data_IF_007408381560
#
_entry.id   IF_007408381560
#
_cell.length_a   1.000
_cell.length_b   1.000
_cell.length_c   1.000
_cell.angle_alpha   90.00
_cell.angle_beta   90.00
_cell.angle_gamma   90.00
#
_symmetry.space_group_name_H-M   'P 1'
#
loop_
_entity.id
_entity.type
_entity.pdbx_description
1 polymer ?
#
# COMPACT_ATOMS: atom_id res chain seq x y z
N UNK A 1 49.49 3.43 -21.99
CA UNK A 1 48.82 2.37 -21.13
C UNK A 1 47.27 2.60 -21.33
N UNK A 2 46.84 3.63 -20.73
CA UNK A 2 45.60 3.62 -20.89
C UNK A 2 45.09 3.91 -22.32
N UNK A 3 45.68 4.09 -22.97
CA UNK A 3 44.69 3.52 -24.24
C UNK A 3 44.35 2.37 -25.25
N UNK A 4 45.53 1.50 -23.98
CA UNK A 4 45.35 -0.09 -24.53
C UNK A 4 44.57 -0.62 -23.67
N UNK A 5 44.57 -0.07 -22.32
CA UNK A 5 43.44 -0.62 -21.43
C UNK A 5 41.83 -0.17 -22.04
N UNK A 6 41.44 0.90 -22.29
CA UNK A 6 40.01 1.30 -22.89
C UNK A 6 39.69 0.71 -23.81
N UNK A 7 40.80 0.44 -25.43
CA UNK A 7 40.55 -0.57 -26.15
C UNK A 7 40.13 -1.83 -25.38
N UNK A 8 40.57 -2.75 -24.87
CA UNK A 8 40.80 -3.98 -23.89
C UNK A 8 38.91 -3.75 -23.27
N UNK A 9 39.25 -2.73 -22.44
CA UNK A 9 37.57 -2.75 -21.96
C UNK A 9 36.37 -2.61 -23.26
N UNK A 10 36.65 -1.72 -23.85
CA UNK A 10 35.91 -2.06 -25.28
C UNK A 10 34.71 -3.13 -25.90
N UNK A 11 36.28 -4.32 -26.17
CA UNK A 11 36.27 -5.21 -26.62
C UNK A 11 35.09 -6.35 -25.65
N UNK A 12 35.82 -6.55 -24.50
CA UNK A 12 35.21 -7.22 -23.10
C UNK A 12 33.82 -6.94 -22.97
N UNK A 13 33.03 -5.54 -23.25
CA UNK A 13 31.76 -4.57 -23.30
C UNK A 13 31.27 -5.08 -24.26
N UNK A 14 31.45 -5.92 -25.53
CA UNK A 14 30.58 -6.32 -26.79
C UNK A 14 30.41 -7.96 -26.41
N UNK A 15 31.10 -8.08 -25.97
CA UNK A 15 30.35 -9.92 -25.16
C UNK A 15 29.39 -10.12 -24.68
N UNK A 16 28.06 -10.33 -25.30
CA UNK A 16 26.92 -10.20 -24.55
C UNK A 16 26.66 -10.98 -23.31
N UNK A 17 27.67 -11.92 -22.75
CA UNK A 17 27.75 -12.68 -21.56
C UNK A 17 28.45 -11.74 -20.43
N UNK A 18 29.38 -11.02 -20.95
CA UNK A 18 30.05 -10.04 -19.92
C UNK A 18 29.17 -8.84 -19.38
N UNK A 19 28.54 -8.39 -20.81
CA UNK A 19 27.75 -7.34 -20.54
C UNK A 19 26.38 -7.56 -19.72
N UNK A 20 25.83 -8.57 -20.07
CA UNK A 20 24.92 -8.65 -19.07
C UNK A 20 25.23 -9.41 -17.91
N UNK A 21 26.01 -10.04 -17.80
CA UNK A 21 26.64 -10.13 -16.18
C UNK A 21 27.20 -8.44 -15.41
N UNK A 22 27.21 -7.22 -15.86
CA UNK A 22 27.25 -6.13 -15.69
C UNK A 22 26.30 -5.41 -15.42
N UNK A 23 25.57 -5.59 -16.49
CA UNK A 23 24.19 -4.47 -16.19
C UNK A 23 23.48 -5.22 -15.52
N UNK A 24 23.16 -6.59 -14.94
CA UNK A 24 22.39 -7.33 -13.62
C UNK A 24 23.20 -6.63 -12.75
N UNK A 25 23.91 -6.17 -12.23
CA UNK A 25 24.09 -5.27 -10.89
C UNK A 25 23.45 -4.04 -11.00
N UNK A 26 23.12 -3.43 -12.46
CA UNK A 26 23.01 -1.93 -12.08
C UNK A 26 21.91 -1.75 -11.42
N UNK A 27 21.14 -0.36 -10.86
CA UNK A 27 19.98 0.01 -10.79
C UNK A 27 18.75 0.48 -11.68
N UNK A 28 17.89 0.33 -11.56
CA UNK A 28 17.22 0.52 -12.66
C UNK A 28 17.34 1.65 -13.68
N UNK A 29 17.11 2.51 -12.32
CA UNK A 29 17.72 4.12 -13.53
C UNK A 29 18.86 4.03 -14.40
N UNK A 30 20.29 3.07 -14.02
CA UNK A 30 21.45 3.25 -14.43
C UNK A 30 21.05 2.14 -16.03
N UNK A 31 20.28 1.37 -15.75
CA UNK A 31 20.51 0.41 -16.65
C UNK A 31 19.01 0.74 -17.89
N UNK A 32 18.61 1.86 -17.67
CA UNK A 32 17.79 2.61 -18.68
C UNK A 32 18.86 3.45 -19.17
N UNK A 33 20.12 4.11 -18.59
CA UNK A 33 21.17 4.70 -19.53
C UNK A 33 21.65 3.61 -20.37
N UNK A 34 22.24 2.59 -19.78
CA UNK A 34 22.71 1.91 -20.52
C UNK A 34 22.16 1.49 -21.68
N UNK A 35 20.83 1.01 -21.32
CA UNK A 35 19.84 0.60 -23.04
C UNK A 35 19.85 1.79 -23.82
N UNK A 36 20.43 2.96 -23.61
CA UNK A 36 21.02 3.82 -24.78
C UNK A 36 22.05 4.00 -25.31
N UNK A 37 22.79 2.87 -25.34
CA UNK A 37 23.96 2.63 -25.66
C UNK A 37 24.37 2.35 -27.09
N UNK A 38 23.62 1.46 -27.45
CA UNK A 38 23.50 0.59 -28.53
C UNK A 38 22.40 -0.63 -28.66
N UNK A 39 21.84 -1.49 -29.44
CA UNK A 39 20.97 -1.89 -29.66
C UNK A 39 21.17 -3.19 -29.06
N UNK A 40 22.55 -3.84 -29.21
CA UNK A 40 22.89 -5.43 -28.08
C UNK A 40 22.57 -4.34 -26.72
N UNK A 41 23.10 -3.73 -26.67
CA UNK A 41 23.06 -3.09 -24.92
C UNK A 41 21.33 -3.20 -24.49
N UNK A 42 20.40 -2.58 -25.50
CA UNK A 42 19.04 -2.32 -25.31
C UNK A 42 18.38 -3.71 -25.26
N UNK A 43 18.87 -4.82 -26.11
CA UNK A 43 18.25 -5.77 -25.94
C UNK A 43 18.58 -6.36 -24.54
N UNK A 44 19.88 -6.71 -24.31
CA UNK A 44 20.41 -7.03 -22.76
C UNK A 44 19.80 -6.17 -21.84
N UNK A 45 19.58 -5.20 -21.76
CA UNK A 45 18.92 -4.52 -20.77
C UNK A 45 17.19 -4.74 -20.66
N UNK A 46 16.77 -4.71 -21.66
CA UNK A 46 15.00 -5.37 -21.79
C UNK A 46 15.09 -6.65 -20.95
N UNK A 47 15.78 -7.71 -21.78
CA UNK A 47 15.96 -8.97 -20.82
C UNK A 47 16.38 -8.88 -19.34
N UNK A 48 17.50 -7.89 -18.71
CA UNK A 48 17.54 -7.82 -17.29
C UNK A 48 16.59 -7.13 -16.70
N UNK A 49 15.75 -6.72 -17.01
CA UNK A 49 14.75 -5.55 -16.32
C UNK A 49 13.41 -6.91 -16.73
N UNK A 50 13.28 -7.60 -17.34
CA UNK A 50 12.08 -8.53 -17.41
C UNK A 50 12.20 -9.77 -16.43
N UNK A 51 13.19 -9.98 -16.27
CA UNK A 51 13.76 -11.21 -15.27
C UNK A 51 13.39 -10.19 -13.49
N UNK A 52 13.78 -9.14 -13.25
CA UNK A 52 13.84 -8.71 -12.13
C UNK A 52 12.20 -8.82 -11.96
N UNK A 53 11.77 -9.42 -11.10
CA UNK A 53 10.36 -9.49 -10.64
C UNK A 53 10.56 -9.48 -9.23
N UNK A 54 11.22 -9.01 -8.15
CA UNK A 54 11.49 -9.31 -6.99
C UNK A 54 11.00 -8.02 -6.64
N UNK A 55 9.97 -7.60 -5.63
CA UNK A 55 9.45 -5.90 -4.71
C UNK A 55 11.26 -6.24 -3.91
N UNK A 56 10.22 -4.53 -3.35
CA UNK A 56 11.70 -3.68 -2.84
C UNK A 56 11.09 -3.50 -1.57
N UNK A 57 11.17 -3.71 -0.15
CA UNK A 57 10.76 -2.37 0.72
C UNK A 57 11.66 -1.40 1.13
N UNK A 58 11.44 -0.68 1.85
CA UNK A 58 12.27 0.32 2.58
C UNK A 58 11.36 1.10 4.27
N UNK A 59 11.73 0.99 5.06
CA UNK A 59 11.76 1.97 6.36
C UNK A 59 12.70 2.44 6.83
N UNK A 60 11.87 4.02 6.99
CA UNK A 60 13.12 4.65 7.91
C UNK A 60 11.82 5.35 9.15
N UNK A 61 12.11 5.44 10.68
CA UNK A 61 11.54 6.48 11.57
C UNK A 61 12.80 6.39 12.50
N UNK A 62 12.16 8.01 13.04
CA UNK A 62 13.45 8.21 13.73
C UNK A 62 12.23 8.70 14.47
N UNK A 63 13.63 8.85 16.00
CA UNK A 63 13.15 9.39 17.32
C UNK A 63 13.18 10.74 17.64
N UNK A 64 11.96 10.91 19.02
CA UNK A 64 12.12 12.60 18.81
C UNK A 64 13.15 12.84 19.45
N UNK A 65 13.39 14.55 18.62
CA UNK A 65 15.01 15.12 18.57
C UNK A 65 15.42 14.89 17.37
N UNK A 66 15.42 13.90 16.79
CA UNK A 66 16.25 13.62 15.38
C UNK A 66 15.92 14.46 14.46
N UNK A 67 17.12 15.38 13.91
CA UNK A 67 17.09 16.28 12.85
C UNK A 67 16.46 15.10 11.78
N UNK A 68 15.29 15.74 10.77
CA UNK A 68 14.86 15.24 9.48
C UNK A 68 16.24 15.76 8.45
N UNK A 69 17.19 16.19 8.78
CA UNK A 69 17.92 16.71 7.56
C UNK A 69 18.80 15.56 7.17
N UNK A 70 18.20 15.27 5.69
CA UNK A 70 18.71 14.40 5.29
C UNK A 70 17.75 13.40 4.73
N UNK A 71 16.49 13.08 5.57
CA UNK A 71 15.36 12.63 5.11
C UNK A 71 14.94 12.36 3.31
N UNK A 72 15.02 13.33 3.03
CA UNK A 72 14.89 13.87 1.19
C UNK A 72 16.28 13.07 0.53
N UNK A 73 17.88 12.92 0.84
CA UNK A 73 18.52 12.70 0.87
C UNK A 73 18.32 11.02 0.86
N UNK A 74 18.16 10.84 1.14
CA UNK A 74 17.78 8.90 1.93
C UNK A 74 16.69 8.71 0.76
N UNK A 75 15.13 9.27 0.42
CA UNK A 75 14.57 8.80 0.39
C UNK A 75 14.96 8.89 -1.68
N UNK A 76 15.51 10.13 -1.62
CA UNK A 76 16.21 10.09 -3.13
C UNK A 76 17.27 8.86 -3.42
N UNK A 77 18.21 8.60 -2.89
CA UNK A 77 19.41 7.50 -3.01
C UNK A 77 18.26 6.02 -2.85
N UNK A 78 17.47 6.16 -1.97
CA UNK A 78 16.52 4.74 -2.54
C UNK A 78 16.08 4.41 -3.37
N UNK A 79 14.97 5.33 -4.06
CA UNK A 79 14.77 5.41 -5.14
C UNK A 79 15.68 5.00 -6.26
N UNK A 80 16.81 6.02 -6.35
CA UNK A 80 18.07 5.60 -7.63
C UNK A 80 18.52 4.25 -7.75
N UNK A 81 18.47 3.80 -6.38
CA UNK A 81 19.51 2.71 -5.44
C UNK A 81 18.39 1.46 -6.10
N UNK A 82 17.08 1.29 -6.59
CA UNK A 82 16.27 0.23 -6.91
C UNK A 82 16.73 -0.50 -8.30
N UNK A 83 16.75 -1.60 -7.84
CA UNK A 83 17.21 -2.70 -8.87
C UNK A 83 15.73 -3.00 -9.78
N UNK A 84 14.57 -2.59 -9.59
CA UNK A 84 13.63 -2.98 -10.17
C UNK A 84 13.01 -1.37 -10.79
N UNK A 85 12.37 -0.88 -11.73
CA UNK A 85 11.45 -0.27 -11.97
C UNK A 85 10.31 -0.15 -11.49
N UNK A 86 9.83 0.69 -10.74
CA UNK A 86 8.66 0.06 -10.06
C UNK A 86 7.56 0.79 -10.86
N UNK A 87 6.26 -0.19 -10.72
CA UNK A 87 5.01 0.26 -11.26
C UNK A 87 4.26 0.83 -10.77
N UNK A 88 4.02 0.45 -9.61
CA UNK A 88 3.41 0.68 -8.17
C UNK A 88 4.05 0.68 -6.63
N UNK A 89 3.60 2.20 -5.94
CA UNK A 89 4.22 2.52 -4.92
C UNK A 89 3.33 2.01 -3.62
N UNK A 90 3.25 1.08 -2.68
CA UNK A 90 2.24 1.84 -1.55
C UNK A 90 3.38 2.20 -0.70
N UNK A 91 2.83 3.75 -0.35
CA UNK A 91 3.70 4.41 1.23
C UNK A 91 2.77 5.06 2.03
N UNK A 92 3.12 4.87 3.56
CA UNK A 92 2.32 5.07 4.65
C UNK A 92 3.55 5.72 5.12
N UNK A 93 3.14 7.19 5.69
CA UNK A 93 3.88 8.14 6.49
C UNK A 93 3.05 8.41 8.16
N UNK A 94 3.41 8.27 9.04
CA UNK A 94 3.28 9.35 10.30
C UNK A 94 2.29 10.52 9.98
N UNK A 95 1.27 10.88 10.85
CA UNK A 95 0.94 12.25 10.23
C UNK A 95 1.74 13.76 11.13
N UNK A 96 2.81 13.18 11.77
CA UNK A 96 4.11 14.09 12.32
C UNK A 96 4.91 14.33 11.07
N UNK A 97 4.92 13.23 9.86
CA UNK A 97 5.67 13.28 9.08
C UNK A 97 5.48 14.06 8.04
N UNK A 98 4.00 13.50 7.92
CA UNK A 98 3.33 14.14 6.38
C UNK A 98 2.98 15.71 6.63
N UNK A 99 3.00 16.66 8.01
CA UNK A 99 2.85 17.99 8.20
C UNK A 99 4.18 18.66 8.14
N UNK A 100 5.60 17.78 8.06
CA UNK A 100 6.66 17.69 7.83
C UNK A 100 7.24 18.34 6.44
N UNK A 101 8.07 19.65 6.17
CA UNK A 101 8.36 20.01 5.26
C UNK A 101 9.73 19.46 4.90
N UNK A 102 10.07 19.08 4.09
CA UNK A 102 11.25 18.57 3.47
C UNK A 102 12.09 19.23 2.95
N UNK A 103 13.77 19.73 3.15
CA UNK A 103 14.21 20.35 2.32
C UNK A 103 14.87 19.65 1.26
N UNK A 104 14.85 19.96 0.26
CA UNK A 104 15.51 19.26 -0.81
C UNK A 104 16.99 19.55 -1.00
N UNK A 105 17.60 18.90 -1.55
CA UNK A 105 19.33 18.60 -1.81
C UNK A 105 19.34 19.62 -3.04
N UNK A 106 19.89 20.80 -2.89
CA UNK A 106 19.70 21.46 -4.32
C UNK A 106 21.16 20.99 -4.97
N UNK A 107 21.16 20.95 -6.39
CA UNK A 107 22.32 20.72 -7.06
C UNK A 107 23.41 21.86 -7.34
N UNK A 108 23.05 22.91 -6.62
CA UNK A 108 24.07 23.95 -6.84
C UNK A 108 24.68 24.53 -5.18
N UNK A 109 24.16 23.80 -4.57
CA UNK A 109 25.21 23.47 -3.25
C UNK A 109 26.50 23.56 -3.23
N UNK A 110 27.29 22.92 -4.20
CA UNK A 110 28.49 22.93 -4.52
C UNK A 110 29.50 23.81 -5.30
N UNK A 111 28.82 24.61 -5.81
CA UNK A 111 29.72 25.92 -6.26
C UNK A 111 29.26 27.31 -5.66
N UNK A 112 28.51 27.85 -5.06
CA UNK A 112 27.77 28.99 -4.34
C UNK A 112 27.06 28.50 -3.43
N UNK A 113 27.77 29.45 -2.33
CA UNK A 113 27.02 29.12 -0.88
C UNK A 113 25.61 30.07 -0.65
N UNK A 114 25.63 31.15 -1.44
CA UNK A 114 25.34 32.51 -1.16
C UNK A 114 23.77 32.66 -1.81
N UNK A 115 23.05 31.70 -2.20
CA UNK A 115 22.16 32.19 -3.30
C UNK A 115 21.03 30.51 -3.17
N UNK A 116 21.10 29.71 -2.54
CA UNK A 116 20.11 28.65 -3.02
C UNK A 116 18.96 28.76 -2.16
N UNK A 117 17.68 29.03 -2.75
CA UNK A 117 16.69 28.94 -2.46
C UNK A 117 16.28 27.43 -1.80
N UNK A 118 16.30 27.25 -0.45
CA UNK A 118 15.81 26.13 -0.32
C UNK A 118 14.08 25.94 -0.45
N UNK A 119 14.24 24.90 -1.16
CA UNK A 119 12.72 24.40 -2.19
C UNK A 119 12.46 23.31 -0.61
N UNK A 120 11.97 23.73 0.24
CA UNK A 120 10.54 22.88 0.63
C UNK A 120 9.96 22.14 0.12
N UNK A 121 9.23 20.69 0.33
CA UNK A 121 8.69 19.87 -0.23
C UNK A 121 7.83 18.92 1.04
N UNK A 122 6.54 18.55 0.32
CA UNK A 122 5.79 17.46 1.49
C UNK A 122 6.43 15.92 0.96
N UNK A 123 6.78 15.49 2.09
CA UNK A 123 7.19 13.95 1.59
C UNK A 123 6.43 13.21 0.25
N UNK A 124 5.03 13.86 0.11
CA UNK A 124 4.44 13.14 -1.00
C UNK A 124 4.91 13.64 -1.91
N UNK A 125 5.08 15.47 -2.29
CA UNK A 125 5.64 15.76 -3.33
C UNK A 125 7.28 15.25 -3.43
N UNK A 126 7.70 14.90 -2.54
CA UNK A 126 9.22 14.75 -2.77
C UNK A 126 9.39 13.37 -3.87
N UNK A 127 8.45 12.53 -2.87
CA UNK A 127 7.79 10.88 -3.74
C UNK A 127 7.89 11.04 -5.31
N UNK A 128 6.97 11.51 -5.00
CA UNK A 128 6.51 12.05 -6.59
C UNK A 128 6.99 12.61 -7.36
N UNK A 129 8.61 13.39 -7.37
CA UNK A 129 9.31 14.20 -8.22
C UNK A 129 10.33 12.91 -8.50
N UNK A 130 10.55 12.07 -7.79
CA UNK A 130 11.84 11.18 -7.87
C UNK A 130 11.26 9.54 -8.53
N UNK A 131 9.81 9.19 -8.56
CA UNK A 131 9.54 8.69 -8.99
C UNK A 131 9.25 8.28 -10.62
N UNK A 132 9.52 7.39 -11.50
CA UNK A 132 9.52 7.58 -12.63
C UNK A 132 8.00 7.92 -12.98
N UNK A 133 7.68 8.34 -13.80
CA UNK A 133 6.08 9.28 -14.25
C UNK A 133 4.63 8.14 -14.44
N UNK A 134 5.06 6.97 -14.61
CA UNK A 134 4.20 5.68 -15.17
C UNK A 134 4.26 4.96 -13.20
N UNK A 135 5.10 5.16 -12.41
CA UNK A 135 4.29 4.71 -11.60
C UNK A 135 3.42 5.25 -10.39
N UNK A 136 2.51 4.50 -9.74
CA UNK A 136 1.08 4.71 -9.65
C UNK A 136 1.79 4.72 -8.12
N UNK A 137 1.65 6.08 -7.22
CA UNK A 137 1.49 6.16 -6.28
C UNK A 137 0.29 5.85 -5.42
N UNK A 138 0.28 5.32 -3.89
CA UNK A 138 -0.60 4.79 -3.80
C UNK A 138 -0.81 4.90 -1.79
N UNK A 139 -0.47 5.78 -1.30
CA UNK A 139 -0.36 6.59 -0.09
C UNK A 139 -1.34 6.76 0.80
N UNK A 140 -1.09 7.26 2.02
CA UNK A 140 -1.72 7.80 3.07
C UNK A 140 -0.47 7.92 3.98
N UNK A 141 -1.33 8.94 4.76
CA UNK A 141 -0.96 9.34 6.87
C UNK A 141 -1.82 9.01 7.62
N UNK A 142 -1.00 8.44 8.56
CA UNK A 142 -1.89 7.66 9.86
C UNK A 142 -0.98 7.90 11.03
N UNK A 143 -1.94 7.82 12.27
CA UNK A 143 -1.06 8.58 13.93
C UNK A 143 0.22 7.51 13.82
N UNK A 144 -0.13 6.02 13.32
CA UNK A 144 1.09 5.30 13.70
C UNK A 144 1.11 4.54 11.86
N UNK A 145 2.32 3.83 12.14
CA UNK A 145 2.23 3.31 10.50
C UNK A 145 3.52 1.83 11.01
N UNK A 146 3.47 0.51 9.87
CA UNK A 146 4.20 -0.40 10.27
C UNK A 146 4.58 -0.63 8.18
N UNK A 147 6.55 -1.29 9.27
CA UNK A 147 7.25 -1.31 8.00
C UNK A 147 8.54 -2.01 8.30
N UNK A 148 8.32 -2.76 6.71
CA UNK A 148 10.00 -3.69 7.00
C UNK A 148 10.86 -3.39 6.41
N UNK A 149 12.22 -3.33 7.24
CA UNK A 149 13.63 -2.71 6.94
C UNK A 149 13.66 -3.77 5.42
N UNK A 150 14.49 -3.20 4.84
CA UNK A 150 14.72 -3.32 3.20
C UNK A 150 15.73 -4.85 3.30
N UNK A 151 16.35 -5.07 4.12
CA UNK A 151 17.04 -6.38 4.24
C UNK A 151 15.89 -7.36 5.22
N UNK A 152 14.80 -7.32 5.27
CA UNK A 152 13.88 -8.14 5.73
C UNK A 152 13.82 -8.71 7.22
N UNK A 153 14.67 -8.06 7.79
CA UNK A 153 15.18 -8.47 9.05
C UNK A 153 14.08 -8.03 10.29
N UNK A 154 13.80 -6.89 10.34
CA UNK A 154 13.18 -6.35 11.81
C UNK A 154 11.59 -5.69 10.46
N UNK A 155 10.70 -5.81 11.33
CA UNK A 155 9.48 -4.98 11.05
C UNK A 155 9.23 -4.41 12.33
N UNK A 156 8.84 -3.41 12.39
CA UNK A 156 8.34 -2.33 13.23
C UNK A 156 7.42 -1.61 13.26
N UNK A 157 6.61 -1.24 14.52
CA UNK A 157 5.61 -0.40 14.78
C UNK A 157 5.74 0.99 15.36
N UNK A 158 5.43 2.20 14.06
CA UNK A 158 5.68 3.36 14.83
C UNK A 158 5.04 4.50 15.23
N UNK A 159 4.38 4.70 16.70
CA UNK A 159 3.23 5.18 16.64
C UNK A 159 3.50 6.60 17.60
N UNK A 160 2.89 7.73 17.25
CA UNK A 160 3.21 8.96 17.73
C UNK A 160 5.12 9.50 17.44
N UNK A 161 5.63 8.86 16.20
CA UNK A 161 6.62 9.53 16.04
C UNK A 161 6.82 9.44 14.36
N UNK A 162 8.09 10.16 13.95
CA UNK A 162 7.77 10.56 12.90
C UNK A 162 8.94 8.80 11.98
N UNK A 163 7.83 8.38 11.18
CA UNK A 163 8.29 7.31 10.02
C UNK A 163 7.67 7.12 8.78
N UNK A 164 8.20 6.86 7.79
CA UNK A 164 7.96 6.15 6.14
C UNK A 164 8.19 4.87 6.08
N UNK A 165 7.00 4.46 5.69
CA UNK A 165 6.90 2.98 5.04
C UNK A 165 6.79 2.85 3.42
N UNK A 166 7.73 2.09 2.86
CA UNK A 166 7.13 1.94 1.13
C UNK A 166 7.82 0.21 1.02
N UNK A 167 6.47 0.77 -0.10
CA UNK A 167 6.58 -0.89 -0.94
C UNK A 167 6.69 -0.66 -2.62
N UNK A 168 7.44 -0.96 -3.44
CA UNK A 168 7.62 -0.84 -4.44
C UNK A 168 7.85 -1.80 -5.03
N UNK A 169 6.66 -2.22 -5.54
CA UNK A 169 6.11 -3.27 -6.88
C UNK A 169 6.50 -3.52 -8.40
N UNK A 170 7.37 -4.44 -9.02
CA UNK A 170 7.26 -4.13 -10.43
C UNK A 170 6.21 -4.16 -11.33
N UNK A 171 6.20 -3.95 -12.73
CA UNK A 171 5.32 -4.60 -13.23
C UNK A 171 5.42 -5.84 -13.27
N UNK A 172 4.72 -6.39 -13.29
CA UNK A 172 3.94 -8.40 -13.58
C UNK A 172 3.36 -8.07 -14.68
N UNK A 173 3.38 -9.47 -15.19
CA UNK A 173 2.26 -9.35 -16.36
C UNK A 173 0.92 -9.84 -15.59
N UNK A 174 -0.37 -9.59 -17.03
CA UNK A 174 -1.26 -10.03 -15.74
C UNK A 174 -1.89 -9.56 -14.49
N UNK A 175 -1.10 -8.70 -13.78
CA UNK A 175 -1.29 -8.06 -12.31
C UNK A 175 -1.76 -6.27 -12.72
N UNK A 176 -2.60 -6.42 -12.65
CA UNK A 176 -2.90 -4.52 -12.47
C UNK A 176 -3.63 -4.23 -11.27
N UNK A 177 -3.52 -2.82 -11.12
CA UNK A 177 -3.68 -2.15 -9.91
C UNK A 177 -4.50 -1.06 -10.68
N UNK A 178 -6.04 -0.77 -10.26
CA UNK A 178 -7.04 0.27 -10.66
C UNK A 178 -7.37 1.13 -9.64
N UNK A 179 -7.62 2.20 -9.27
CA UNK A 179 -7.68 3.40 -8.71
C UNK A 179 -9.08 4.00 -9.01
N UNK A 180 -10.01 4.15 -8.11
CA UNK A 180 -10.93 4.96 -8.01
C UNK A 180 -11.49 5.62 -6.24
N UNK A 181 -11.89 7.06 -6.68
CA UNK A 181 -11.92 7.69 -5.80
C UNK A 181 -13.93 8.07 -5.46
N UNK A 182 -13.96 8.19 -4.00
CA UNK A 182 -15.73 8.38 -3.75
C UNK A 182 -15.42 9.64 -3.02
N UNK A 183 -15.96 10.69 -3.65
CA UNK A 183 -16.80 11.20 -2.66
C UNK A 183 -17.72 10.85 -1.77
N UNK A 184 -17.83 10.90 -0.47
CA UNK A 184 -18.22 10.43 0.57
C UNK A 184 -19.99 11.32 0.78
N UNK A 185 -19.91 12.59 0.85
CA UNK A 185 -20.64 13.36 1.13
C UNK A 185 -21.70 13.33 -0.25
N UNK A 186 -21.06 13.45 -1.46
CA UNK A 186 -21.67 13.29 -2.53
C UNK A 186 -22.60 11.97 -2.80
N UNK A 187 -21.56 10.65 -2.42
CA UNK A 187 -22.71 9.38 -2.21
C UNK A 187 -23.63 9.48 -1.11
N UNK A 188 -23.39 10.11 0.02
CA UNK A 188 -24.86 10.06 0.64
C UNK A 188 -26.07 11.34 0.40
N UNK A 189 -25.26 12.16 -0.17
CA UNK A 189 -26.49 13.11 -1.19
C UNK A 189 -27.29 12.46 -2.44
N UNK A 190 -26.65 11.54 -2.97
CA UNK A 190 -27.46 11.02 -4.19
C UNK A 190 -28.13 9.61 -4.15
N UNK A 191 -27.82 9.29 -2.90
CA UNK A 191 -28.12 7.91 -2.72
C UNK A 191 -30.01 8.10 -2.39
N UNK A 192 -30.59 7.98 -3.00
CA UNK A 192 -32.35 8.21 -3.11
C UNK A 192 -32.79 7.04 -3.34
N UNK A 193 -34.08 6.72 -3.47
CA UNK A 193 -35.11 5.30 -4.00
C UNK A 193 -34.85 5.23 -5.40
N UNK A 194 -34.28 5.73 -6.17
CA UNK A 194 -34.03 5.41 -7.55
C UNK A 194 -33.01 5.35 -7.97
N UNK A 195 -31.59 6.01 -6.90
CA UNK A 195 -30.11 5.43 -7.23
C UNK A 195 -29.98 4.35 -6.07
N UNK A 196 -29.33 2.94 -6.75
CA UNK A 196 -28.81 2.34 -5.79
C UNK A 196 -27.05 2.50 -5.33
N UNK A 197 -26.25 2.36 -4.38
CA UNK A 197 -25.29 2.44 -4.50
C UNK A 197 -24.15 2.02 -5.12
N UNK A 198 -24.86 0.16 -5.91
CA UNK A 198 -24.22 -0.13 -6.89
C UNK A 198 -24.07 0.77 -8.17
N UNK A 199 -25.16 1.21 -8.84
CA UNK A 199 -25.01 1.65 -9.77
C UNK A 199 -24.34 3.21 -9.55
N UNK A 200 -24.19 3.80 -8.53
CA UNK A 200 -22.83 4.45 -8.26
C UNK A 200 -21.65 4.35 -8.63
N UNK A 201 -21.07 3.71 -7.36
CA UNK A 201 -19.76 3.10 -7.68
C UNK A 201 -19.01 2.66 -8.25
N UNK A 202 -20.23 1.25 -9.28
CA UNK A 202 -20.19 0.98 -10.89
C UNK A 202 -19.84 2.54 -11.74
N UNK A 203 -20.43 3.63 -11.81
CA UNK A 203 -19.97 4.37 -12.42
C UNK A 203 -18.57 5.05 -12.32
N UNK A 204 -18.32 5.31 -10.92
CA UNK A 204 -17.06 5.57 -10.23
C UNK A 204 -15.64 4.54 -10.43
N UNK A 205 -16.35 2.93 -10.69
CA UNK A 205 -15.12 1.95 -10.35
C UNK A 205 -14.33 2.09 -11.98
N UNK A 206 -13.19 2.69 -12.06
CA UNK A 206 -12.12 2.63 -13.38
C UNK A 206 -12.02 1.19 -14.04
N UNK A 207 -12.16 -0.16 -12.86
CA UNK A 207 -12.07 -1.37 -13.20
C UNK A 207 -13.13 -2.01 -14.79
N UNK A 208 -12.30 -2.44 -15.49
CA UNK A 208 -12.94 -2.61 -16.65
C UNK A 208 -13.54 -4.68 -16.06
N UNK A 209 -14.50 -4.38 -16.79
CA UNK A 209 -16.09 -5.52 -16.25
C UNK A 209 -15.62 -6.69 -16.60
N UNK A 210 -14.02 -7.16 -17.32
CA UNK A 210 -13.39 -8.67 -18.01
C UNK A 210 -12.35 -8.71 -16.82
N UNK A 211 -12.16 -8.16 -15.95
CA UNK A 211 -10.83 -7.97 -14.64
C UNK A 211 -11.06 -8.91 -13.72
N UNK A 212 -10.83 -9.79 -13.73
CA UNK A 212 -10.64 -10.48 -12.25
C UNK A 212 -10.07 -10.29 -10.75
N UNK A 213 -11.12 -9.20 -10.35
CA UNK A 213 -10.80 -8.94 -9.13
C UNK A 213 -10.49 -9.19 -8.02
N UNK A 214 -9.59 -9.63 -7.00
CA UNK A 214 -8.90 -10.31 -6.45
C UNK A 214 -8.97 -9.44 -4.72
N UNK A 215 -8.34 -8.26 -4.94
CA UNK A 215 -8.54 -7.43 -3.69
C UNK A 215 -9.15 -6.07 -4.03
N UNK A 216 -9.80 -5.47 -3.05
CA UNK A 216 -9.90 -3.60 -2.82
C UNK A 216 -9.64 -3.60 -1.55
N UNK A 217 -8.72 -2.59 -1.38
CA UNK A 217 -8.14 -2.01 -0.41
C UNK A 217 -8.92 -1.11 -0.73
N UNK A 218 -9.34 -0.06 0.60
CA UNK A 218 -10.07 0.71 0.74
C UNK A 218 -9.79 1.65 2.31
N UNK A 219 -9.54 3.10 1.83
CA UNK A 219 -8.86 4.25 2.46
C UNK A 219 -9.42 5.32 2.38
N UNK A 220 -9.95 5.39 4.06
CA UNK A 220 -11.12 6.98 4.10
C UNK A 220 -10.26 7.54 4.94
N UNK A 221 -10.49 8.97 5.02
CA UNK A 221 -9.63 10.24 5.77
C UNK A 221 -11.15 10.67 6.45
N UNK A 222 -12.08 10.23 5.79
CA UNK A 222 -13.01 11.06 6.65
C UNK A 222 -13.39 10.06 8.02
N UNK A 223 -14.04 11.05 9.26
CA UNK A 223 -14.20 10.02 10.49
C UNK A 223 -15.62 9.32 10.17
N UNK A 224 -15.78 8.89 9.27
CA UNK A 224 -17.53 8.41 9.20
C UNK A 224 -17.18 8.18 7.71
N UNK A 225 -17.42 6.87 6.93
CA UNK A 225 -17.90 6.44 6.11
C UNK A 225 -19.14 5.01 6.28
N UNK A 226 -19.99 5.28 5.05
CA UNK A 226 -21.28 4.89 5.29
C UNK A 226 -20.94 3.19 4.61
N UNK A 227 -21.08 2.57 6.33
CA UNK A 227 -21.13 0.66 5.93
C UNK A 227 -21.43 0.31 4.57
N UNK A 228 -22.65 0.62 4.17
CA UNK A 228 -23.33 1.02 2.40
C UNK A 228 -21.90 0.43 1.64
N UNK A 229 -20.98 1.35 1.68
CA UNK A 229 -20.13 1.83 0.65
C UNK A 229 -19.24 0.68 0.72
N UNK A 230 -18.86 -0.38 1.46
CA UNK A 230 -17.55 -1.36 1.50
C UNK A 230 -18.89 -2.91 1.15
N UNK A 231 -19.98 -2.88 2.05
CA UNK A 231 -20.77 -3.89 1.31
C UNK A 231 -20.99 -3.90 0.26
N UNK A 232 -21.85 -2.74 -0.72
CA UNK A 232 -21.66 -2.78 -1.70
C UNK A 232 -20.32 -3.03 -2.61
N UNK A 233 -19.12 -3.03 -2.31
CA UNK A 233 -17.88 -2.96 -3.02
C UNK A 233 -17.88 -4.84 -2.93
N UNK A 234 -18.42 -5.50 -1.73
CA UNK A 234 -18.67 -6.76 -1.94
C UNK A 234 -19.32 -7.44 -2.94
N UNK A 235 -20.64 -6.86 -2.66
CA UNK A 235 -21.47 -7.26 -3.49
C UNK A 235 -21.28 -7.11 -5.36
N UNK A 236 -20.04 -6.12 -5.92
CA UNK A 236 -19.29 -5.54 -7.03
C UNK A 236 -18.73 -7.02 -7.08
N UNK A 237 -17.42 -7.21 -6.50
CA UNK A 237 -16.43 -7.82 -6.62
C UNK A 237 -16.37 -9.19 -5.78
N UNK A 238 -17.68 -10.05 -5.81
CA UNK A 238 -17.94 -11.12 -5.27
C UNK A 238 -16.97 -12.21 -4.70
N UNK A 239 -15.98 -12.39 -4.92
CA UNK A 239 -15.01 -13.08 -4.71
C UNK A 239 -13.39 -12.23 -4.17
N UNK A 240 -13.55 -11.06 -4.20
CA UNK A 240 -12.89 -9.50 -3.79
C UNK A 240 -12.51 -10.02 -2.20
N UNK A 241 -11.25 -10.18 -1.67
CA UNK A 241 -11.50 -8.91 -0.29
C UNK A 241 -11.04 -8.15 -0.35
N UNK A 242 -11.59 -7.82 0.94
CA UNK A 242 -11.97 -5.85 0.90
C UNK A 242 -11.23 -5.84 2.32
N UNK A 243 -10.09 -4.96 2.35
CA UNK A 243 -9.59 -4.69 3.22
C UNK A 243 -8.71 -3.34 3.44
N UNK A 244 -8.28 -2.58 4.82
CA UNK A 244 -7.88 -1.17 4.83
C UNK A 244 -8.35 -0.37 6.14
N UNK A 245 -8.84 0.43 5.95
CA UNK A 245 -9.55 1.18 7.32
C UNK A 245 -9.15 2.36 7.34
N UNK A 246 -9.58 3.63 8.18
CA UNK A 246 -9.83 4.69 8.13
C UNK A 246 -8.76 5.23 8.25
N UNK A 247 -7.41 6.46 7.76
CA UNK A 247 -6.37 6.92 7.80
C UNK A 247 -6.61 8.48 7.95
N UNK A 248 -5.38 9.32 8.58
CA UNK A 248 -5.49 11.09 8.36
C UNK A 248 -6.14 11.43 7.36
N UNK A 249 -4.95 11.40 6.30
CA UNK A 249 -5.16 11.97 5.34
C UNK A 249 -4.91 10.96 3.85
N UNK A 250 -5.45 11.02 2.85
CA UNK A 250 -5.18 10.59 1.64
C UNK A 250 -4.23 11.34 0.57
N UNK A 251 -2.57 10.76 0.31
CA UNK A 251 -1.86 11.38 -0.26
C UNK A 251 -2.19 10.84 -1.79
N UNK A 252 -2.86 11.18 -2.95
CA UNK A 252 -3.30 11.20 -4.38
C UNK A 252 -2.35 11.60 -5.28
N UNK A 253 -2.25 10.44 -6.34
CA UNK A 253 -1.24 10.66 -7.09
C UNK A 253 -1.40 11.99 -8.02
N UNK A 254 -2.67 11.94 -8.34
CA UNK A 254 -3.34 13.16 -9.54
C UNK A 254 -3.81 14.26 -8.37
N UNK A 255 -3.16 15.14 -8.34
CA UNK A 255 -3.85 16.70 -8.59
C UNK A 255 -5.12 16.73 -9.41
N UNK A 256 -6.29 16.57 -9.41
CA UNK A 256 -7.12 17.10 -10.28
C UNK A 256 -7.01 17.93 -11.12
N UNK A 257 -6.67 17.99 -11.91
CA UNK A 257 -6.29 19.43 -12.86
C UNK A 257 -7.27 20.38 -12.82
N UNK A 258 -8.31 20.35 -12.37
CA UNK A 258 -9.46 21.12 -12.25
C UNK A 258 -9.73 21.81 -10.99
N UNK A 259 -8.55 21.39 -9.64
CA UNK A 259 -8.64 21.48 -8.50
C UNK A 259 -7.93 23.04 -8.53
N UNK A 260 -8.65 24.01 -8.85
CA UNK A 260 -8.72 25.38 -8.49
C UNK A 260 -8.63 25.54 -7.02
N UNK A 261 -7.98 26.72 -5.97
CA UNK A 261 -7.51 25.96 -4.81
C UNK A 261 -9.11 26.40 -3.70
N UNK A 262 -10.08 26.35 -4.45
CA UNK A 262 -11.10 27.07 -3.51
C UNK A 262 -12.28 26.47 -3.48
N UNK A 263 -12.82 25.37 -3.71
CA UNK A 263 -14.27 24.49 -3.82
C UNK A 263 -14.43 22.96 -4.26
N UNK A 264 -12.88 22.29 -4.25
CA UNK A 264 -13.08 21.02 -4.72
C UNK A 264 -13.31 20.01 -3.83
N UNK A 265 -14.61 19.41 -3.44
CA UNK A 265 -14.47 17.76 -2.20
C UNK A 265 -13.38 17.28 -2.59
N UNK A 266 -12.72 16.74 -1.67
CA UNK A 266 -11.77 16.09 -1.60
C UNK A 266 -12.12 14.53 -1.57
N UNK A 267 -11.17 14.16 -2.38
CA UNK A 267 -11.84 12.49 -2.03
C UNK A 267 -11.70 12.07 -0.97
N UNK A 268 -12.86 11.99 -0.57
CA UNK A 268 -12.88 11.16 1.37
C UNK A 268 -12.56 9.67 1.06
N UNK A 269 -12.85 9.23 0.30
CA UNK A 269 -12.50 7.59 0.16
C UNK A 269 -11.63 7.52 -1.13
N UNK A 270 -10.38 7.07 -0.82
CA UNK A 270 -9.36 5.91 -1.84
C UNK A 270 -9.89 4.63 -2.18
N UNK A 271 -10.31 4.14 -3.25
CA UNK A 271 -10.10 2.28 -3.88
C UNK A 271 -9.02 1.97 -4.38
N UNK A 272 -8.39 1.10 -4.30
CA UNK A 272 -7.17 0.11 -5.11
C UNK A 272 -7.70 -1.21 -5.53
N UNK A 273 -8.24 -1.54 -6.18
CA UNK A 273 -8.42 -2.91 -7.07
C UNK A 273 -7.34 -3.34 -7.57
N UNK A 274 -6.63 -4.67 -7.02
CA UNK A 274 -5.18 -5.63 -7.86
C UNK A 274 -6.67 -6.99 -8.03
N UNK A 275 -6.25 -6.45 -9.73
CA UNK A 275 -6.54 -7.98 -10.45
C UNK A 275 -5.57 -8.61 -10.85
N UNK A 276 -5.65 -9.85 -11.33
CA UNK A 276 -5.31 -10.76 -11.76
C UNK A 276 -5.51 -11.95 -11.88
N UNK A 277 -5.44 -12.99 -12.84
CA UNK A 277 -5.09 -14.24 -12.22
C UNK A 277 -4.09 -15.10 -11.37
N UNK A 278 -3.18 -14.75 -11.80
CA UNK A 278 -2.14 -15.46 -10.69
C UNK A 278 -2.17 -14.64 -9.05
N UNK A 279 -2.87 -13.56 -9.10
CA UNK A 279 -2.83 -13.18 -7.88
C UNK A 279 -3.79 -13.58 -6.76
N UNK A 280 -3.36 -14.25 -5.67
CA UNK A 280 -3.98 -15.01 -4.36
C UNK A 280 -3.67 -13.76 -3.32
N UNK A 281 -5.30 -13.62 -2.81
CA UNK A 281 -4.97 -12.93 -1.69
C UNK A 281 -6.12 -13.54 -0.33
N UNK A 282 -5.24 -13.35 1.22
CA UNK A 282 -5.61 -14.30 1.79
C UNK A 282 -5.63 -12.73 3.37
N UNK A 283 -7.11 -13.31 3.95
CA UNK A 283 -7.27 -12.23 5.32
C UNK A 283 -7.37 -12.92 6.40
N UNK A 284 -6.46 -12.28 7.67
CA UNK A 284 -6.95 -12.75 9.31
C UNK A 284 -7.40 -11.46 9.71
N UNK A 285 -8.24 -11.68 10.72
CA UNK A 285 -8.58 -10.70 11.71
C UNK A 285 -8.26 -11.01 13.10
N UNK A 286 -7.52 -10.43 13.83
CA UNK A 286 -6.53 -10.52 14.71
C UNK A 286 -8.05 -9.30 15.86
N UNK A 287 -8.68 -10.53 16.34
CA UNK A 287 -10.10 -9.81 17.46
C UNK A 287 -9.48 -9.00 18.64
N UNK A 288 -10.41 -7.81 18.87
CA UNK A 288 -10.03 -7.07 20.51
C UNK A 288 -9.56 -7.97 21.98
N UNK A 289 -10.15 -9.25 21.71
CA UNK A 289 -9.94 -10.03 22.71
C UNK A 289 -8.24 -11.02 22.96
N UNK A 290 -7.49 -10.54 21.52
CA UNK A 290 -6.26 -11.26 21.42
C UNK A 290 -5.10 -10.17 22.30
N UNK A 291 -4.61 -10.59 23.26
CA UNK A 291 -3.56 -10.12 23.88
C UNK A 291 -2.06 -10.52 24.64
N UNK A 292 -1.71 -11.62 23.85
CA UNK A 292 -0.80 -12.10 23.69
C UNK A 292 0.05 -12.72 22.24
N UNK A 293 1.21 -12.51 22.15
CA UNK A 293 1.77 -12.89 21.60
C UNK A 293 1.63 -14.18 20.72
N UNK A 294 1.25 -15.46 21.71
CA UNK A 294 0.96 -16.73 21.72
C UNK A 294 -0.36 -16.94 20.62
N UNK A 295 -1.08 -16.17 21.30
CA UNK A 295 -2.72 -16.15 20.18
C UNK A 295 -2.84 -15.33 18.99
N UNK A 296 -1.75 -14.19 19.04
CA UNK A 296 -1.40 -13.20 17.53
C UNK A 296 -0.75 -14.60 16.87
N UNK A 297 0.33 -15.71 17.27
CA UNK A 297 0.63 -16.73 16.83
C UNK A 297 -0.49 -17.72 16.36
N UNK A 298 -1.42 -18.11 17.02
CA UNK A 298 -2.50 -18.86 16.68
C UNK A 298 -3.42 -18.46 15.71
N UNK A 299 -3.88 -17.22 15.64
CA UNK A 299 -4.35 -16.73 14.60
C UNK A 299 -3.44 -16.46 13.15
N UNK A 300 -2.27 -16.19 13.37
CA UNK A 300 -1.32 -15.83 11.91
C UNK A 300 -1.21 -17.10 11.27
N UNK A 301 -1.49 -18.35 12.11
CA UNK A 301 -0.93 -19.47 11.80
C UNK A 301 -2.21 -20.32 10.41
N UNK A 302 -3.44 -20.11 10.62
CA UNK A 302 -4.32 -19.73 9.77
C UNK A 302 -4.22 -18.91 8.14
N UNK A 303 -3.03 -18.03 8.32
CA UNK A 303 -2.69 -17.87 7.38
C UNK A 303 -1.47 -18.21 6.39
N UNK A 304 -1.16 -18.82 7.60
CA UNK A 304 0.28 -19.92 7.09
C UNK A 304 0.10 -20.98 6.54
N UNK A 305 -0.71 -21.57 7.08
CA UNK A 305 -1.56 -23.18 6.25
C UNK A 305 -2.19 -22.69 4.86
N UNK A 306 -2.62 -21.30 4.64
CA UNK A 306 -2.61 -21.42 3.41
C UNK A 306 -1.72 -21.43 2.39
N UNK A 307 -0.42 -21.65 2.60
CA UNK A 307 1.19 -22.02 1.84
C UNK A 307 1.05 -20.70 0.69
N UNK A 308 0.38 -19.80 1.18
CA UNK A 308 1.11 -18.89 -0.20
C UNK A 308 2.86 -18.31 -0.41
N UNK A 309 3.37 -18.47 -1.15
CA UNK A 309 5.06 -18.65 -1.33
C UNK A 309 5.42 -17.01 -1.22
N UNK A 310 6.05 -17.01 -0.14
CA UNK A 310 6.44 -16.14 1.20
C UNK A 310 7.42 -15.18 0.04
N UNK A 311 8.38 -15.38 -0.93
CA UNK A 311 9.49 -14.95 -1.78
C UNK A 311 8.40 -14.01 -2.93
N UNK A 312 7.19 -14.44 -2.81
CA UNK A 312 6.51 -13.38 -4.20
C UNK A 312 5.21 -12.42 -3.01
N UNK A 313 5.36 -12.89 -2.17
CA UNK A 313 4.43 -12.21 -0.89
C UNK A 313 4.59 -10.89 -0.44
N UNK A 314 3.97 -9.87 -0.71
CA UNK A 314 4.00 -9.03 0.53
C UNK A 314 2.81 -8.69 1.12
N UNK A 315 2.63 -8.30 2.51
CA UNK A 315 1.37 -8.23 3.16
C UNK A 315 1.10 -7.04 3.90
N UNK A 316 0.00 -6.28 4.25
CA UNK A 316 -0.47 -5.15 4.73
C UNK A 316 -0.97 -5.79 6.00
N UNK A 317 -0.54 -4.80 7.45
CA UNK A 317 -1.37 -4.62 8.27
C UNK A 317 -2.18 -3.20 8.52
N UNK A 318 -3.76 -3.31 8.68
CA UNK A 318 -4.14 -2.36 8.78
C UNK A 318 -4.67 -2.66 10.77
N UNK A 319 -4.41 -1.47 11.54
CA UNK A 319 -4.31 -2.33 13.03
C UNK A 319 -5.18 -0.90 13.78
N UNK A 320 -6.11 -1.01 14.43
CA UNK A 320 -6.76 -0.12 15.59
C UNK A 320 -5.32 0.41 16.07
N UNK A 321 -5.82 2.08 16.55
CA UNK A 321 -4.64 3.02 17.17
C UNK A 321 -5.06 2.60 18.72
N UNK A 322 -6.25 1.40 19.29
CA UNK A 322 -6.09 0.54 20.23
C UNK A 322 -5.57 -0.23 20.27
N UNK A 323 -4.41 -0.69 19.29
CA UNK A 323 -3.20 -2.05 19.38
C UNK A 323 -2.20 -1.60 19.38
N UNK A 324 -1.09 -2.01 19.26
CA UNK A 324 -0.03 -1.84 19.84
C UNK A 324 0.64 -1.93 20.98
N UNK A 325 1.71 -0.99 21.36
CA UNK A 325 1.88 -0.78 22.98
C UNK A 325 0.97 -0.67 23.73
N UNK A 326 -0.19 0.38 23.57
CA UNK A 326 -0.85 0.67 24.66
C UNK A 326 -2.01 -0.54 24.68
N UNK A 327 -2.12 -1.46 24.48
CA UNK A 327 -2.68 -3.23 24.39
C UNK A 327 -2.28 -4.29 25.33
N UNK A 328 -1.06 -4.43 24.08
CA UNK A 328 0.41 -5.02 24.68
C UNK A 328 1.21 -4.80 25.71
N UNK A 329 1.31 -3.74 26.37
CA UNK A 329 2.33 -3.16 26.96
C UNK A 329 3.98 -3.72 26.78
N UNK A 330 4.24 -3.87 25.43
CA UNK A 330 5.23 -3.57 24.80
C UNK A 330 5.02 -3.32 23.34
N UNK A 331 6.15 -2.87 22.37
CA UNK A 331 6.50 -2.66 21.13
C UNK A 331 6.04 -3.58 20.16
N UNK A 332 5.60 -3.92 19.15
CA UNK A 332 6.35 -4.52 17.89
C UNK A 332 5.78 -6.06 18.52
N UNK A 333 4.23 -6.26 18.72
CA UNK A 333 4.03 -7.55 19.19
C UNK A 333 3.82 -7.86 18.08
N UNK A 334 2.79 -7.87 16.92
CA UNK A 334 2.32 -8.44 16.06
C UNK A 334 3.27 -8.58 14.80
N UNK A 335 3.96 -7.53 14.66
CA UNK A 335 4.81 -7.35 13.58
C UNK A 335 5.80 -8.45 13.68
N UNK A 336 6.35 -8.68 14.92
CA UNK A 336 7.13 -9.40 15.45
C UNK A 336 7.00 -10.97 15.54
N UNK A 337 5.45 -10.98 15.45
CA UNK A 337 5.16 -12.88 15.49
C UNK A 337 4.84 -12.57 13.55
N UNK A 338 4.49 -11.51 12.98
CA UNK A 338 4.51 -11.84 11.49
C UNK A 338 6.11 -12.20 11.26
N UNK A 339 6.76 -11.57 11.62
CA UNK A 339 8.08 -11.31 11.07
C UNK A 339 9.06 -13.02 11.14
N UNK A 340 8.20 -13.41 12.12
CA UNK A 340 8.70 -14.40 12.90
C UNK A 340 8.27 -15.91 11.65
N UNK A 341 7.01 -15.52 11.67
CA UNK A 341 6.21 -16.63 10.92
C UNK A 341 6.26 -16.75 9.15
N UNK A 342 6.80 -15.37 8.62
CA UNK A 342 6.88 -15.00 7.59
C UNK A 342 7.84 -14.50 7.08
N UNK A 343 9.02 -14.93 7.17
CA UNK A 343 10.52 -14.16 7.53
C UNK A 343 11.20 -13.82 6.20
N UNK A 344 10.56 -14.49 4.59
CA UNK A 344 10.30 -13.17 3.79
C UNK A 344 9.78 -12.36 2.65
N UNK A 345 8.79 -12.44 3.70
CA UNK A 345 7.24 -11.63 2.80
C UNK A 345 7.19 -9.78 4.03
N UNK A 346 7.69 -9.23 3.23
CA UNK A 346 7.62 -7.40 3.98
C UNK A 346 5.92 -7.44 4.14
N UNK A 347 5.96 -6.84 5.25
CA UNK A 347 4.69 -6.55 6.12
C UNK A 347 4.97 -4.63 6.23
N UNK A 348 3.96 -4.09 5.30
CA UNK A 348 3.42 -2.47 5.84
C UNK A 348 2.22 -2.46 6.50
N UNK A 349 1.57 -0.99 6.89
CA UNK A 349 0.15 -0.89 7.08
C UNK A 349 0.55 0.62 8.12
N UNK A 350 -0.72 0.64 9.03
CA UNK A 350 -1.09 1.47 9.34
C UNK A 350 -1.67 1.35 10.66
N UNK A 351 -1.74 2.52 11.80
CA UNK A 351 -2.73 2.24 12.54
C UNK A 351 -3.32 2.98 12.42
N UNK A 352 -4.70 3.19 12.03
CA UNK A 352 -6.44 4.09 12.06
C UNK A 352 -7.09 4.00 12.99
N UNK A 353 -8.04 5.23 13.16
CA UNK A 353 -9.52 4.93 13.47
C UNK A 353 -10.49 4.04 13.41
N UNK A 354 -9.84 2.79 13.61
CA UNK A 354 -11.46 1.78 12.82
C UNK A 354 -10.73 0.76 11.55
N UNK A 355 -11.01 -0.22 11.21
CA UNK A 355 -10.36 -1.35 10.58
C UNK A 355 -11.09 -1.98 9.61
N UNK A 356 -11.19 -2.27 8.48
CA UNK A 356 -12.32 -2.70 7.22
C UNK A 356 -11.50 -4.19 6.56
N UNK A 357 -11.99 -5.10 7.17
CA UNK A 357 -11.65 -6.24 6.40
C UNK A 357 -12.53 -7.70 7.00
N UNK A 358 -12.35 -8.63 6.13
CA UNK A 358 -12.96 -9.79 7.21
C UNK A 358 -11.98 -11.00 6.64
N UNK A 359 -12.20 -12.46 7.69
CA UNK A 359 -11.69 -13.71 7.34
C UNK A 359 -12.08 -14.40 6.07
N UNK A 360 -10.59 -14.33 5.42
CA UNK A 360 -10.80 -14.99 3.94
C UNK A 360 -9.69 -15.56 3.70
N UNK A 361 -9.93 -17.14 4.23
CA UNK A 361 -9.16 -18.24 3.89
C UNK A 361 -9.49 -19.53 3.19
N UNK A 362 -9.13 -20.07 2.17
CA UNK A 362 -9.29 -21.37 1.56
C UNK A 362 -9.73 -22.14 1.85
N UNK A 363 -9.75 -22.36 2.88
CA UNK A 363 -11.02 -23.77 3.82
C UNK A 363 -12.24 -23.13 3.90
N UNK A 364 -12.89 -22.16 4.57
CA UNK A 364 -13.87 -21.42 4.82
C UNK A 364 -14.99 -21.47 3.49
N UNK A 365 -14.70 -21.85 2.09
CA UNK A 365 -15.61 -21.09 1.45
C UNK A 365 -16.94 -21.62 1.55
N UNK A 366 -16.84 -23.02 2.52
CA UNK A 366 -18.00 -24.34 2.34
C UNK A 366 -18.48 -23.85 3.66
N UNK A 367 -18.12 -23.01 4.93
CA UNK A 367 -18.30 -23.28 6.07
C UNK A 367 -19.27 -21.90 6.38
N UNK A 368 -20.31 -21.77 6.76
CA UNK A 368 -21.28 -20.77 7.18
C UNK A 368 -20.49 -19.66 7.91
N UNK A 369 -20.52 -18.33 7.45
CA UNK A 369 -19.65 -17.49 8.11
C UNK A 369 -20.11 -16.85 9.60
N UNK A 370 -19.41 -16.65 10.45
CA UNK A 370 -19.46 -15.96 11.96
C UNK A 370 -20.89 -15.44 11.58
N UNK A 371 -21.76 -15.90 12.09
CA UNK A 371 -22.76 -14.65 12.14
C UNK A 371 -23.26 -14.21 13.46
N UNK A 372 -22.34 -14.08 14.37
CA UNK A 372 -22.43 -13.52 15.48
C UNK A 372 -22.23 -11.86 15.32
N UNK A 373 -24.01 -11.75 14.59
CA UNK A 373 -24.44 -10.34 14.43
C UNK A 373 -24.74 -9.51 15.80
N UNK A 374 -23.64 -8.81 16.28
CA UNK A 374 -23.70 -8.52 17.61
C UNK A 374 -24.47 -6.82 17.04
N UNK A 375 -25.65 -6.41 17.60
CA UNK A 375 -26.59 -5.59 17.76
C UNK A 375 -25.86 -4.52 17.49
N UNK A 376 -25.58 -3.66 16.47
CA UNK A 376 -25.61 -2.25 16.51
C UNK A 376 -26.23 -1.64 17.09
N UNK A 377 -26.15 -1.47 18.96
CA UNK A 377 -27.54 -0.30 19.12
C UNK A 377 -26.70 1.17 18.94
N UNK A 378 -27.03 1.60 17.40
CA UNK A 378 -26.68 2.97 17.21
C UNK A 378 -27.58 3.83 18.29
N UNK A 379 -27.06 4.61 18.74
CA UNK A 379 -28.45 5.70 19.05
C UNK A 379 -29.18 6.08 18.04
N UNK A 380 -30.48 6.38 18.05
CA UNK A 380 -31.40 6.87 16.86
C UNK A 380 -31.58 8.26 16.96
N UNK A 381 -30.42 8.85 16.40
CA UNK A 381 -30.38 10.02 15.72
C UNK A 381 -30.21 10.31 14.66
N UNK A 382 -31.50 10.41 13.55
CA UNK A 382 -31.58 10.16 12.54
C UNK A 382 -31.67 9.15 11.39
N UNK A 383 -32.57 8.88 10.57
CA UNK A 383 -33.74 8.35 9.51
C UNK A 383 -32.83 6.86 8.63
N UNK A 384 -31.19 6.94 8.92
CA UNK A 384 -30.59 6.05 7.94
C UNK A 384 -30.99 4.18 8.68
N UNK A 385 -30.99 3.55 9.48
CA UNK A 385 -31.64 2.47 9.96
C UNK A 385 -31.94 1.59 9.00
N UNK A 386 -33.47 2.13 8.53
CA UNK A 386 -34.65 1.26 7.50
C UNK A 386 -33.78 0.42 5.68
N UNK A 387 -32.71 2.09 5.93
CA UNK A 387 -31.53 1.50 4.45
C UNK A 387 -31.25 -0.05 4.18
N UNK A 388 -30.08 0.33 5.59
CA UNK A 388 -28.72 -0.61 5.34
C UNK A 388 -29.83 -1.85 5.40
N UNK A 389 -31.01 -1.84 6.02
CA UNK A 389 -31.74 -2.89 5.85
C UNK A 389 -32.21 -3.90 4.80
N UNK A 390 -32.40 -3.06 3.89
CA UNK A 390 -33.05 -3.54 2.44
C UNK A 390 -32.02 -3.75 1.26
N UNK A 391 -30.26 -2.93 1.70
CA UNK A 391 -29.46 -3.21 0.87
C UNK A 391 -29.21 -4.97 1.33
N UNK A 392 -28.92 -5.27 2.56
CA UNK A 392 -28.68 -6.72 3.16
C UNK A 392 -29.89 -7.74 2.99
N UNK A 393 -31.41 -7.28 2.49
CA UNK A 393 -32.27 -8.22 2.65
C UNK A 393 -31.86 -8.84 0.99
N UNK A 394 -31.28 -8.46 0.30
CA UNK A 394 -31.08 -8.83 -1.04
C UNK A 394 -30.01 -9.55 -1.32
N UNK A 395 -29.14 -9.93 -0.52
CA UNK A 395 -28.04 -10.68 -0.70
C UNK A 395 -28.38 -12.06 -0.62
N UNK A 396 -27.82 -13.07 -0.92
CA UNK A 396 -27.96 -14.39 -1.68
C UNK A 396 -27.26 -15.31 -0.33
N UNK A 397 -26.05 -14.61 0.39
CA UNK A 397 -25.23 -15.33 1.46
C UNK A 397 -25.35 -14.66 2.79
N UNK A 398 -24.66 -14.95 3.47
CA UNK A 398 -24.64 -14.10 4.86
C UNK A 398 -23.29 -13.68 4.79
N UNK A 399 -23.62 -12.05 5.02
CA UNK A 399 -22.81 -11.23 4.91
C UNK A 399 -20.82 -11.23 6.09
N UNK A 400 -20.19 -11.53 5.55
CA UNK A 400 -19.11 -11.40 6.74
C UNK A 400 -19.23 -9.82 7.61
N UNK A 401 -18.74 -9.75 8.72
CA UNK A 401 -18.23 -8.54 9.76
C UNK A 401 -17.45 -7.93 8.89
N UNK A 402 -17.15 -6.66 8.56
CA UNK A 402 -16.38 -6.44 7.40
C UNK A 402 -16.10 -4.71 8.26
N UNK A 403 -16.68 -3.93 8.96
CA UNK A 403 -16.42 -3.45 9.78
C UNK A 403 -15.98 -3.45 11.35
N UNK A 404 -14.76 -3.10 11.79
CA UNK A 404 -13.38 -3.02 13.31
C UNK A 404 -13.51 -1.97 14.31
N UNK A 405 -13.28 -2.48 14.80
CA UNK A 405 -12.59 -1.44 15.75
C UNK A 405 -12.09 -2.45 17.17
N UNK A 406 -11.02 -1.86 17.80
CA UNK A 406 -10.35 -3.03 18.32
C UNK A 406 -9.12 -3.83 17.97
N UNK A 407 -9.32 -4.10 16.70
CA UNK A 407 -8.75 -5.15 15.66
C UNK A 407 -7.45 -5.22 15.11
N UNK A 408 -6.98 -5.93 14.37
CA UNK A 408 -6.03 -5.84 13.64
C UNK A 408 -5.97 -6.96 12.45
N UNK A 409 -6.30 -6.00 11.17
CA UNK A 409 -6.60 -6.88 9.90
C UNK A 409 -5.33 -7.36 9.52
N UNK A 410 -5.03 -8.42 8.82
CA UNK A 410 -3.73 -8.72 8.47
C UNK A 410 -3.95 -9.38 6.61
N UNK A 411 -3.39 -8.77 5.73
CA UNK A 411 -3.94 -9.05 4.14
C UNK A 411 -2.83 -9.53 3.99
N UNK A 412 -2.51 -10.75 3.53
CA UNK A 412 -1.47 -11.17 2.76
C UNK A 412 -1.81 -11.27 1.13
N UNK A 413 -0.74 -10.61 0.10
CA UNK A 413 -1.16 -10.50 -1.26
C UNK A 413 0.38 -11.53 -1.83
N UNK A 414 -0.06 -12.28 -2.65
CA UNK A 414 1.22 -12.96 -3.25
C UNK A 414 0.69 -13.47 -4.71
N UNK A 415 2.05 -13.36 -5.77
CA UNK A 415 1.52 -13.38 -7.68
C UNK A 415 2.67 -14.86 -7.41
N UNK A 416 1.66 -15.54 -7.89
CA UNK A 416 1.98 -16.92 -8.34
C UNK A 416 2.42 -17.26 -9.64
#
# INVERSE_FOLDING_TARGET
>A
MEHAAVASAAVVLNIPVITSMVLRNLPAKSLNACSRVCKTWNMIAKTVKQRRKSMSCFFVGYEEGEILDGLAAVIMSTVQDLMIEPSVLFMYCTSQLYEQQLTLPTRHHMRHPRASKCMLSSVGDLVRKVLPKKCKLLAASSDGIVGTSKDLKKTTEVEGELALSCLFLPHVEDVEFFTFNVDIYSYANQMDETHSGLTYLTGLSTVPSDKDVKAVFFFCDEPFCPPEIGYTLLQMYDNAVIAGGYVDNLITSDPNPHDDASESGSASLMCVALCGPQVKVRSVVIKEDIHTPEEVERVLKQLKDCNLPEERSYAFMFACLGRGKGHYGCENVESSVFRKMFPKTPLLGFFGNGEIGFNFLQKYQNEAPDTTCDNFQSNPTHGNSVRSARILEGMKKPLPKLYHAYTTIICMVSVV
#
